data_IF_349091377872
#
_entry.id   IF_349091377872
#
_cell.length_a   1.000
_cell.length_b   1.000
_cell.length_c   1.000
_cell.angle_alpha   90.00
_cell.angle_beta   90.00
_cell.angle_gamma   90.00
#
_symmetry.space_group_name_H-M   'P 1'
#
loop_
_entity.id
_entity.type
_entity.pdbx_description
1 polymer ?
#
# COMPACT_ATOMS: atom_id res chain seq x y z
N UNK A 1 -17.70 4.91 3.26
CA UNK A 1 -16.93 4.28 2.31
C UNK A 1 -16.39 5.22 0.86
N UNK A 2 -14.96 5.14 0.43
CA UNK A 2 -14.80 6.04 0.17
C UNK A 2 -14.96 5.64 -1.67
N UNK A 3 -15.99 6.00 -2.52
CA UNK A 3 -15.83 5.70 -3.93
C UNK A 3 -14.81 5.84 -4.56
N UNK A 4 -14.55 6.76 -4.69
CA UNK A 4 -13.16 7.04 -5.45
C UNK A 4 -12.10 6.62 -5.37
N UNK A 5 -11.90 5.72 -4.26
CA UNK A 5 -10.71 4.52 -3.74
C UNK A 5 -10.66 3.14 -4.41
N UNK A 6 -9.94 2.33 -4.73
CA UNK A 6 -10.03 1.31 -4.88
C UNK A 6 -8.77 0.10 -4.56
N UNK A 7 -8.96 -0.92 -4.41
CA UNK A 7 -7.69 -1.81 -4.59
C UNK A 7 -7.86 -3.10 -5.19
N UNK A 8 -6.82 -3.44 -5.56
CA UNK A 8 -6.64 -5.13 -5.95
C UNK A 8 -5.12 -6.02 -5.84
N UNK A 9 -5.30 -6.50 -4.13
CA UNK A 9 -4.34 -7.38 -4.01
C UNK A 9 -3.91 -8.23 -4.89
N UNK A 10 -2.71 -9.06 -4.52
CA UNK A 10 -2.45 -10.34 -5.08
C UNK A 10 -3.25 -11.64 -5.06
N UNK A 11 -3.28 -11.10 -3.60
CA UNK A 11 -4.26 -12.85 -3.25
C UNK A 11 -4.70 -12.43 -2.03
N UNK A 12 -5.83 -12.93 -1.58
CA UNK A 12 -6.26 -12.78 -0.14
C UNK A 12 -5.90 -14.06 0.29
N UNK A 13 -5.73 -14.08 1.96
CA UNK A 13 -5.37 -15.39 2.71
C UNK A 13 -6.32 -15.95 4.02
N UNK A 14 -7.16 -16.59 4.10
CA UNK A 14 -8.08 -17.12 5.12
C UNK A 14 -9.35 -15.86 4.71
N UNK A 15 -9.85 -15.49 5.71
CA UNK A 15 -10.86 -14.79 6.40
C UNK A 15 -10.24 -13.01 6.37
N UNK A 16 -9.08 -13.38 7.24
CA UNK A 16 -8.49 -11.85 7.59
C UNK A 16 -7.11 -11.23 6.86
N UNK A 17 -6.42 -12.09 5.90
CA UNK A 17 -5.27 -11.70 5.98
C UNK A 17 -5.32 -11.96 4.17
N UNK A 18 -4.20 -11.05 3.50
CA UNK A 18 -3.84 -10.59 1.93
C UNK A 18 -2.08 -11.01 1.79
N UNK A 19 -2.12 -11.07 0.39
CA UNK A 19 -1.02 -10.72 0.06
C UNK A 19 -0.15 -9.67 -1.13
N UNK A 20 0.71 -9.21 -0.69
CA UNK A 20 1.32 -8.55 -2.17
C UNK A 20 2.72 -8.44 -2.50
N UNK A 21 2.65 -9.10 -3.55
CA UNK A 21 4.12 -9.70 -3.92
C UNK A 21 4.59 -8.68 -4.74
N UNK A 22 5.83 -8.37 -4.76
CA UNK A 22 6.94 -7.94 -5.18
C UNK A 22 8.04 -8.28 -5.82
N UNK A 23 9.00 -8.28 -7.10
CA UNK A 23 9.72 -9.01 -7.60
C UNK A 23 10.73 -7.65 -8.33
N UNK A 24 11.24 -6.79 -7.26
CA UNK A 24 12.11 -5.66 -7.78
C UNK A 24 13.16 -6.36 -8.02
N UNK A 25 14.40 -5.35 -8.70
CA UNK A 25 15.83 -5.32 -8.86
C UNK A 25 16.70 -6.39 -7.71
N UNK A 26 17.73 -7.29 -8.15
CA UNK A 26 18.81 -7.72 -6.82
C UNK A 26 18.84 -6.23 -5.58
N UNK A 27 19.41 -5.51 -6.60
CA UNK A 27 20.10 -4.64 -5.44
C UNK A 27 18.82 -3.87 -4.78
N UNK A 28 17.82 -3.82 -4.51
CA UNK A 28 16.67 -3.29 -3.66
C UNK A 28 15.95 -4.58 -3.05
N UNK A 29 16.57 -5.81 -3.37
CA UNK A 29 16.25 -7.12 -2.56
C UNK A 29 17.43 -6.90 -1.32
N UNK A 30 18.41 -6.94 -2.07
CA UNK A 30 19.44 -6.79 -0.99
C UNK A 30 19.59 -5.56 -0.01
N UNK A 31 19.12 -4.57 -0.60
CA UNK A 31 18.63 -3.23 0.77
C UNK A 31 17.48 -3.86 1.39
N UNK A 32 16.32 -3.84 1.60
CA UNK A 32 15.17 -4.75 1.83
C UNK A 32 15.69 -5.54 3.25
N UNK A 33 16.47 -6.90 2.99
CA UNK A 33 17.50 -7.72 3.94
C UNK A 33 18.20 -7.21 5.06
N UNK A 34 19.14 -6.07 3.89
CA UNK A 34 19.76 -4.96 5.37
C UNK A 34 19.43 -4.26 6.03
N UNK A 35 18.40 -3.59 5.42
CA UNK A 35 17.52 -2.76 6.52
C UNK A 35 16.56 -3.44 7.74
N UNK A 36 16.46 -4.69 7.33
CA UNK A 36 15.28 -5.24 7.92
C UNK A 36 16.12 -6.10 8.94
N UNK A 37 17.55 -6.67 8.94
CA UNK A 37 18.70 -7.33 9.84
C UNK A 37 19.09 -6.11 10.66
N UNK A 38 18.81 -4.37 10.74
CA UNK A 38 19.72 -3.50 11.33
C UNK A 38 18.28 -3.16 11.99
N UNK A 39 17.29 -3.68 12.27
CA UNK A 39 15.76 -3.53 12.74
C UNK A 39 15.25 -2.22 12.31
N UNK A 40 15.21 -1.74 10.82
CA UNK A 40 14.73 -0.95 10.16
C UNK A 40 13.25 -1.79 9.41
N UNK A 41 12.71 -0.60 9.30
CA UNK A 41 11.28 -0.97 8.09
C UNK A 41 11.70 -1.25 6.96
N UNK A 42 11.43 -2.65 6.63
CA UNK A 42 11.90 -3.36 5.36
C UNK A 42 10.90 -2.50 4.26
N UNK A 43 9.52 -2.08 4.48
CA UNK A 43 8.52 -1.81 2.89
C UNK A 43 8.54 0.07 3.30
N UNK A 44 8.64 0.35 1.58
CA UNK A 44 8.56 1.62 1.22
C UNK A 44 7.37 2.36 1.42
N UNK A 45 7.87 3.82 2.36
CA UNK A 45 6.11 3.67 2.06
C UNK A 45 5.16 4.25 1.06
N UNK A 46 5.65 4.17 0.28
CA UNK A 46 4.25 4.06 -0.99
C UNK A 46 3.80 2.55 -1.09
N UNK A 47 4.43 1.51 -0.72
CA UNK A 47 3.98 -0.06 -0.86
C UNK A 47 3.11 0.12 0.60
N UNK A 48 3.91 0.41 1.86
CA UNK A 48 2.90 0.31 2.68
C UNK A 48 1.30 0.85 2.69
N UNK A 49 1.14 2.55 1.84
CA UNK A 49 0.49 3.12 2.25
C UNK A 49 -0.74 2.11 1.32
N UNK A 50 -0.42 1.60 0.11
CA UNK A 50 -0.85 0.70 -0.88
C UNK A 50 -1.87 -0.08 0.01
N UNK A 51 -0.96 -1.43 0.81
CA UNK A 51 -1.16 -2.03 1.69
C UNK A 51 -2.54 -1.53 2.48
N UNK A 52 -1.93 -0.80 3.10
CA UNK A 52 -2.87 -0.47 3.86
C UNK A 52 -4.54 0.17 3.48
N UNK A 53 -4.96 0.59 2.34
CA UNK A 53 -5.69 1.04 1.54
C UNK A 53 -6.35 -0.72 1.09
N UNK A 54 -5.49 -1.54 0.81
CA UNK A 54 -6.00 -2.28 0.15
C UNK A 54 -6.54 -2.99 1.16
N UNK A 55 -5.92 -3.03 2.35
CA UNK A 55 -6.68 -4.22 3.07
C UNK A 55 -8.09 -3.19 4.09
N UNK A 56 -8.21 -1.96 3.64
CA UNK A 56 -9.42 -1.42 4.48
C UNK A 56 -10.41 -1.80 3.26
N UNK A 57 -10.06 -1.28 2.26
CA UNK A 57 -11.24 -1.91 0.91
C UNK A 57 -11.67 -3.49 1.16
N UNK A 58 -10.59 -4.40 1.04
CA UNK A 58 -11.16 -5.57 1.65
C UNK A 58 -11.17 -6.70 2.47
N UNK A 59 -11.34 -4.95 3.62
CA UNK A 59 -11.77 -5.25 5.18
C UNK A 59 -10.64 -6.29 5.54
N UNK A 60 -9.17 -6.50 5.50
CA UNK A 60 -8.15 -7.30 6.34
C UNK A 60 -7.79 -6.85 7.07
N UNK A 61 -7.05 -7.97 7.78
CA UNK A 61 -6.61 -7.09 9.35
C UNK A 61 -4.94 -7.30 9.17
N UNK A 62 -4.26 -8.10 7.92
CA UNK A 62 -3.01 -8.15 7.66
C UNK A 62 -2.66 -8.35 6.35
N UNK A 63 -1.45 -8.04 6.13
CA UNK A 63 -0.76 -8.25 4.66
C UNK A 63 0.35 -8.68 4.67
N UNK A 64 0.88 -10.12 3.96
CA UNK A 64 2.18 -10.50 3.71
C UNK A 64 2.78 -9.60 2.45
N UNK A 65 4.05 -8.67 3.15
CA UNK A 65 4.78 -8.23 1.95
C UNK A 65 5.60 -9.05 2.12
N UNK A 66 5.52 -9.85 0.48
CA UNK A 66 6.74 -10.77 -0.04
C UNK A 66 7.52 -10.22 -0.97
N UNK A 67 8.86 -10.59 -1.03
CA UNK A 67 9.53 -9.90 -2.23
C UNK A 67 10.66 -10.83 -2.37
N UNK A 68 10.60 -11.35 -4.05
CA UNK A 68 11.13 -12.65 -4.20
C UNK A 68 12.26 -12.10 -5.64
N UNK A 69 13.57 -12.66 -5.73
CA UNK A 69 14.36 -12.88 -6.52
C UNK A 69 15.03 -13.79 -6.58
N UNK A 70 14.63 -14.74 -7.81
CA UNK A 70 15.69 -16.06 -8.28
C UNK A 70 16.74 -16.20 -8.24
N UNK A 71 17.61 -14.35 -8.67
CA UNK A 71 18.58 -14.42 -8.90
C UNK A 71 19.68 -14.16 -7.22
N UNK A 72 19.09 -14.28 -6.28
CA UNK A 72 19.70 -13.99 -4.90
C UNK A 72 19.97 -15.51 -4.66
N UNK A 73 20.68 -15.50 -3.73
CA UNK A 73 21.32 -16.71 -2.75
C UNK A 73 20.12 -17.81 -2.46
N UNK A 74 19.90 -18.74 -2.47
CA UNK A 74 18.77 -20.02 -2.16
C UNK A 74 18.17 -19.23 -0.59
N UNK A 75 18.52 -18.43 0.42
CA UNK A 75 18.25 -18.69 1.39
C UNK A 75 17.80 -17.15 1.81
N UNK A 76 18.09 -16.25 0.50
CA UNK A 76 17.98 -14.76 0.47
C UNK A 76 16.45 -14.56 -0.83
N UNK A 77 16.44 -15.70 -1.36
CA UNK A 77 15.33 -15.62 -2.60
C UNK A 77 14.10 -15.19 -2.26
N UNK A 78 13.39 -15.52 -1.08
CA UNK A 78 11.93 -15.18 -0.66
C UNK A 78 12.27 -14.42 0.70
N UNK A 79 11.95 -13.32 0.87
CA UNK A 79 11.49 -12.41 2.29
C UNK A 79 10.00 -12.42 2.11
N UNK A 80 9.51 -12.33 3.67
CA UNK A 80 8.24 -12.16 3.71
C UNK A 80 7.79 -11.27 5.14
N UNK A 81 7.51 -10.22 5.17
CA UNK A 81 6.88 -9.34 6.24
C UNK A 81 5.14 -8.91 6.29
N UNK A 82 5.28 -8.91 7.51
CA UNK A 82 3.67 -9.04 7.62
C UNK A 82 3.31 -7.91 8.18
N UNK A 83 2.96 -7.30 7.55
CA UNK A 83 2.07 -5.27 7.82
C UNK A 83 0.62 -5.49 8.84
N UNK A 84 0.87 -5.51 9.47
CA UNK A 84 -0.36 -5.38 10.30
C UNK A 84 -1.39 -3.89 9.97
N UNK A 85 -2.98 -3.96 9.93
CA UNK A 85 -3.63 -3.04 9.17
C UNK A 85 -3.63 -1.96 10.44
N UNK A 86 -3.17 -0.46 10.06
CA UNK A 86 -2.86 0.38 11.01
C UNK A 86 -4.99 1.55 11.02
N UNK A 87 -5.30 1.72 11.57
CA UNK A 87 -6.30 2.29 11.48
C UNK A 87 -6.24 3.74 12.32
N UNK A 88 -5.18 4.48 12.91
CA UNK A 88 -4.78 5.70 13.00
C UNK A 88 -4.25 6.26 11.66
N UNK A 89 -3.58 5.40 10.94
CA UNK A 89 -3.03 5.97 9.39
C UNK A 89 -3.60 6.03 8.54
N UNK A 90 -4.80 4.62 8.75
CA UNK A 90 -6.05 5.07 7.88
C UNK A 90 -6.64 6.07 8.22
N UNK A 91 -6.98 6.29 9.28
CA UNK A 91 -8.07 7.45 9.68
C UNK A 91 -7.28 8.97 9.23
N UNK A 92 -5.68 9.00 9.25
CA UNK A 92 -5.57 10.48 8.68
C UNK A 92 -5.35 10.42 7.30
N UNK A 93 -5.31 9.03 6.45
CA UNK A 93 -5.12 8.99 5.27
C UNK A 93 -6.30 9.34 4.52
N UNK A 94 -7.66 8.81 4.91
CA UNK A 94 -8.89 8.76 4.62
C UNK A 94 -8.96 10.45 4.95
N UNK A 95 -8.86 10.82 5.77
CA UNK A 95 -9.13 12.63 6.11
C UNK A 95 -8.24 13.07 4.71
N UNK A 96 -7.50 12.97 4.81
CA UNK A 96 -6.66 14.09 3.54
C UNK A 96 -7.37 13.76 2.08
N UNK A 97 -7.86 12.27 2.24
CA UNK A 97 -8.33 11.51 0.44
C UNK A 97 -9.62 12.87 0.75
N UNK A 98 -10.54 13.01 1.49
CA UNK A 98 -11.65 13.92 1.72
C UNK A 98 -11.70 14.95 1.29
N UNK A 99 -10.78 15.66 1.76
CA UNK A 99 -10.22 17.22 1.90
C UNK A 99 -9.41 17.16 0.45
N UNK A 100 -8.49 16.02 -0.06
CA UNK A 100 -8.19 16.41 -1.51
C UNK A 100 -9.21 16.31 -2.91
N UNK A 101 -10.14 15.29 -2.52
CA UNK A 101 -11.32 15.35 -3.75
C UNK A 101 -12.39 16.45 -2.79
N UNK A 102 -12.85 17.28 -2.06
CA UNK A 102 -13.12 18.60 -1.39
C UNK A 102 -12.42 19.39 -2.57
N UNK A 103 -11.21 19.83 -2.82
CA UNK A 103 -10.59 21.03 -3.29
C UNK A 103 -10.76 20.26 -5.06
N UNK A 104 -10.89 19.41 -5.16
CA UNK A 104 -11.64 18.87 -6.56
C UNK A 104 -12.27 19.57 -7.03
N UNK A 105 -13.54 18.80 -6.43
CA UNK A 105 -15.13 19.69 -6.27
C UNK A 105 -15.12 20.70 -6.63
N UNK A 106 -14.33 21.74 -5.84
CA UNK A 106 -14.42 22.92 -6.05
C UNK A 106 -13.58 23.50 -7.13
N UNK A 107 -13.01 22.98 -7.20
CA UNK A 107 -11.92 23.58 -8.85
C UNK A 107 -13.11 23.26 -9.78
N UNK A 108 -13.47 21.92 -10.03
CA UNK A 108 -14.64 21.89 -11.06
C UNK A 108 -15.94 22.50 -11.08
N UNK A 109 -16.24 22.98 -10.06
CA UNK A 109 -17.45 24.25 -9.86
C UNK A 109 -16.47 25.55 -10.60
N UNK A 110 -15.71 25.97 -10.10
CA UNK A 110 -14.94 26.74 -10.57
C UNK A 110 -15.07 27.20 -11.99
N UNK A 111 -14.40 25.82 -12.78
CA UNK A 111 -14.26 25.43 -14.06
C UNK A 111 -15.76 25.96 -15.12
N UNK A 112 -16.35 25.32 -14.20
CA UNK A 112 -17.55 25.47 -14.92
C UNK A 112 -18.21 26.89 -15.20
N UNK A 113 -18.25 27.22 -14.35
CA UNK A 113 -18.55 28.69 -14.15
C UNK A 113 -17.99 29.91 -14.63
N UNK A 114 -16.32 29.43 -15.16
CA UNK A 114 -15.74 30.45 -16.31
C UNK A 114 -15.89 29.66 -17.70
N UNK A 115 -15.95 28.67 -17.67
CA UNK A 115 -16.82 28.08 -19.31
C UNK A 115 -17.88 28.21 -19.58
N UNK A 116 -19.13 28.71 -18.89
CA UNK A 116 -20.32 28.79 -18.90
C UNK A 116 -21.41 27.57 -18.80
N UNK A 117 -20.75 26.63 -17.99
CA UNK A 117 -21.66 25.14 -17.75
C UNK A 117 -22.32 25.13 -16.26
#
# INVERSE_FOLDING_TARGET
>A
DIEAAGASPDGLVGDDGMVEIKCPSSSTVLEVWLTHSQGGNPVDAKYYAQMQWQMRCADRAWCDYVVFDPRMPAKAQLFIFRVERNPDWLKIAEDEVLKFLAEVDAKVVALKSIIGE
#
